data_IF_002909019662
#
_entry.id   IF_002909019662
#
_cell.length_a   1.000
_cell.length_b   1.000
_cell.length_c   1.000
_cell.angle_alpha   90.00
_cell.angle_beta   90.00
_cell.angle_gamma   90.00
#
_symmetry.space_group_name_H-M   'P 1'
#
loop_
_entity.id
_entity.type
_entity.pdbx_description
1 polymer ?
#
# COMPACT_ATOMS: atom_id res chain seq x y z
N UNK A 1 -9.73 -2.17 -14.77
CA UNK A 1 -9.75 -3.02 -14.17
C UNK A 1 -9.25 -3.17 -12.74
N UNK A 2 -9.84 -3.56 -11.29
CA UNK A 2 -9.28 -3.42 -10.13
C UNK A 2 -9.06 -5.40 -10.13
N UNK A 3 -8.51 -5.51 -8.81
CA UNK A 3 -8.11 -7.07 -8.74
C UNK A 3 -10.05 -7.44 -7.84
N UNK A 4 -10.43 -6.76 -7.32
CA UNK A 4 -11.55 -7.23 -7.10
C UNK A 4 -12.99 -7.00 -8.04
N UNK A 5 -12.57 -6.73 -9.20
CA UNK A 5 -13.66 -6.44 -10.06
C UNK A 5 -13.77 -8.03 -10.84
N UNK A 6 -15.16 -8.49 -10.67
CA UNK A 6 -15.54 -9.36 -10.97
C UNK A 6 -15.22 -10.17 -12.80
N UNK A 7 -14.96 -8.78 -13.38
CA UNK A 7 -13.96 -9.24 -14.61
C UNK A 7 -12.54 -9.72 -14.83
N UNK A 8 -12.05 -9.46 -13.31
CA UNK A 8 -10.91 -9.86 -13.16
C UNK A 8 -11.13 -11.27 -12.34
N UNK A 9 -12.05 -11.60 -11.83
CA UNK A 9 -12.07 -12.74 -11.11
C UNK A 9 -12.55 -13.56 -12.32
N UNK A 10 -13.19 -13.62 -12.84
CA UNK A 10 -13.87 -14.88 -13.72
C UNK A 10 -13.20 -14.66 -15.22
N UNK A 11 -12.70 -13.37 -15.73
CA UNK A 11 -12.21 -13.36 -17.02
C UNK A 11 -11.21 -13.32 -17.04
N UNK A 12 -10.65 -12.19 -16.85
CA UNK A 12 -9.17 -12.05 -16.98
C UNK A 12 -7.97 -12.93 -15.87
N UNK A 13 -8.52 -12.88 -15.12
CA UNK A 13 -7.39 -13.94 -14.09
C UNK A 13 -7.13 -15.31 -14.14
N UNK A 14 -8.51 -16.08 -14.56
CA UNK A 14 -8.18 -17.71 -15.08
C UNK A 14 -8.14 -17.78 -16.51
N UNK A 15 -8.25 -16.81 -17.30
CA UNK A 15 -7.72 -16.87 -18.61
C UNK A 15 -5.97 -16.57 -18.73
N UNK A 16 -5.58 -15.59 -17.94
CA UNK A 16 -4.00 -15.32 -17.63
C UNK A 16 -3.19 -16.37 -17.58
N UNK A 17 -3.60 -17.15 -16.31
CA UNK A 17 -3.14 -17.95 -15.48
C UNK A 17 -3.10 -19.83 -16.50
N UNK A 18 -3.98 -19.62 -17.54
CA UNK A 18 -4.18 -21.04 -18.48
C UNK A 18 -3.21 -20.48 -19.53
N UNK A 19 -2.97 -19.04 -20.05
CA UNK A 19 -2.29 -18.83 -20.95
C UNK A 19 -0.59 -18.87 -20.23
N UNK A 20 -0.69 -18.34 -19.34
CA UNK A 20 1.11 -18.46 -18.70
C UNK A 20 1.21 -19.66 -18.46
N UNK A 21 0.60 -20.85 -18.11
CA UNK A 21 0.91 -21.99 -17.64
C UNK A 21 1.46 -22.57 -19.09
N UNK A 22 0.61 -22.95 -20.08
CA UNK A 22 0.55 -23.36 -21.36
C UNK A 22 2.13 -22.93 -22.44
N UNK A 23 2.47 -21.52 -21.85
CA UNK A 23 3.66 -20.42 -22.51
C UNK A 23 4.60 -21.35 -22.08
N UNK A 24 6.10 -21.70 -22.93
CA UNK A 24 7.19 -22.33 -22.63
C UNK A 24 8.02 -21.54 -21.95
N UNK A 25 8.72 -22.40 -21.19
CA UNK A 25 9.52 -21.74 -19.77
C UNK A 25 10.61 -20.40 -20.22
N UNK A 26 11.15 -20.42 -21.92
CA UNK A 26 11.63 -19.37 -22.13
C UNK A 26 10.99 -18.12 -22.51
N UNK A 27 9.54 -17.98 -23.09
CA UNK A 27 8.88 -17.37 -23.43
C UNK A 27 8.10 -16.48 -22.22
N UNK A 28 8.16 -17.41 -21.22
CA UNK A 28 7.00 -16.38 -19.68
C UNK A 28 7.50 -15.07 -19.64
N UNK A 29 8.73 -14.59 -19.60
CA UNK A 29 8.62 -13.35 -19.13
C UNK A 29 7.78 -12.47 -20.28
N UNK A 30 8.53 -12.53 -21.21
CA UNK A 30 7.69 -12.24 -22.19
C UNK A 30 5.78 -12.07 -22.18
N UNK A 31 5.02 -13.17 -22.12
CA UNK A 31 3.92 -13.68 -21.94
C UNK A 31 3.29 -12.84 -20.53
N UNK A 32 4.49 -12.45 -19.59
CA UNK A 32 4.03 -12.20 -18.10
C UNK A 32 3.59 -10.25 -18.79
N UNK A 33 4.56 -10.09 -19.63
CA UNK A 33 4.52 -8.56 -20.06
C UNK A 33 3.43 -8.15 -20.66
N UNK A 34 2.93 -9.40 -21.91
CA UNK A 34 1.98 -9.27 -22.51
C UNK A 34 0.77 -9.02 -21.76
N UNK A 35 0.38 -9.77 -20.93
CA UNK A 35 -0.31 -9.92 -20.05
C UNK A 35 -0.73 -8.54 -19.00
N UNK A 36 0.36 -8.20 -18.40
CA UNK A 36 0.63 -6.64 -17.70
C UNK A 36 0.43 -5.90 -18.67
N UNK A 37 0.70 -5.50 -20.23
CA UNK A 37 0.17 -5.06 -21.31
C UNK A 37 -1.47 -4.88 -21.27
N UNK A 38 -2.40 -6.07 -21.45
CA UNK A 38 -3.75 -6.64 -21.20
C UNK A 38 -4.30 -5.67 -20.07
N UNK A 39 -3.54 -6.01 -18.98
CA UNK A 39 -4.28 -5.62 -17.75
C UNK A 39 -3.97 -4.05 -17.80
N UNK A 40 -3.25 -3.53 -17.95
CA UNK A 40 -3.38 -1.87 -17.95
C UNK A 40 -4.09 -1.44 -18.79
N UNK A 41 -4.44 -2.18 -20.52
CA UNK A 41 -5.37 -1.58 -21.50
C UNK A 41 -6.64 -1.41 -20.87
N UNK A 42 -7.18 -2.29 -19.95
CA UNK A 42 -8.22 -1.79 -19.03
C UNK A 42 -8.55 -0.05 -18.11
N UNK A 43 -7.25 -0.04 -18.12
CA UNK A 43 -7.34 1.51 -17.86
C UNK A 43 -7.24 2.61 -18.81
N UNK A 44 -7.35 2.17 -20.06
CA UNK A 44 -7.62 2.91 -21.31
C UNK A 44 -5.83 2.83 -22.12
N UNK A 45 -6.13 3.53 -23.12
CA UNK A 45 -5.53 2.86 -24.17
C UNK A 45 -3.95 4.22 -24.11
N UNK A 46 -4.38 5.44 -23.27
CA UNK A 46 -3.56 6.33 -22.96
C UNK A 46 -2.55 6.66 -21.72
N UNK A 47 -3.08 5.20 -20.56
CA UNK A 47 -2.25 4.41 -19.86
C UNK A 47 -0.91 3.77 -20.05
N UNK A 48 -1.64 3.20 -21.59
CA UNK A 48 -0.51 2.15 -21.67
C UNK A 48 0.42 2.90 -22.55
N UNK A 49 -0.08 3.83 -23.49
CA UNK A 49 1.07 4.84 -23.96
C UNK A 49 2.05 5.36 -23.19
N UNK A 50 1.49 6.01 -21.61
CA UNK A 50 2.34 6.47 -21.13
C UNK A 50 2.87 5.80 -20.16
N UNK A 51 2.53 4.53 -19.76
CA UNK A 51 3.85 3.70 -19.56
C UNK A 51 4.48 3.32 -19.67
N UNK A 52 4.20 2.73 -21.51
CA UNK A 52 5.19 2.34 -22.87
C UNK A 52 6.72 3.63 -22.04
N UNK A 53 6.33 5.32 -22.69
CA UNK A 53 7.10 6.14 -22.41
C UNK A 53 7.59 6.26 -21.16
N UNK A 54 7.20 6.07 -20.08
CA UNK A 54 7.59 6.12 -19.00
C UNK A 54 8.94 5.12 -18.50
N UNK A 55 8.70 3.68 -19.06
CA UNK A 55 9.28 2.62 -19.23
C UNK A 55 10.68 3.21 -19.91
N UNK A 56 10.21 3.90 -21.45
CA UNK A 56 11.22 3.90 -22.40
C UNK A 56 12.53 5.14 -21.52
N UNK A 57 11.66 5.82 -21.07
CA UNK A 57 12.74 7.27 -20.62
C UNK A 57 13.67 6.48 -19.46
N UNK A 58 12.82 5.53 -18.49
CA UNK A 58 13.78 5.35 -17.54
C UNK A 58 14.79 4.63 -17.76
N UNK A 59 14.04 3.34 -18.62
CA UNK A 59 15.21 2.50 -19.13
C UNK A 59 16.63 3.44 -19.80
N UNK A 60 16.65 3.98 -20.56
CA UNK A 60 16.98 4.76 -21.56
C UNK A 60 18.08 5.93 -20.58
N UNK A 61 17.87 6.43 -19.79
CA UNK A 61 18.52 7.02 -18.56
C UNK A 61 19.18 6.30 -17.65
N UNK A 62 18.76 5.02 -17.38
CA UNK A 62 19.17 4.07 -16.51
C UNK A 62 20.78 3.55 -16.93
N UNK A 63 20.41 3.31 -18.27
CA UNK A 63 21.97 2.68 -18.90
C UNK A 63 22.91 4.06 -19.49
N UNK A 64 22.19 4.69 -19.79
CA UNK A 64 23.06 6.04 -19.71
C UNK A 64 23.69 6.17 -18.15
N UNK A 65 23.31 6.41 -17.45
CA UNK A 65 23.91 6.83 -16.42
C UNK A 65 25.14 5.44 -15.70
N UNK A 66 24.55 4.16 -15.80
CA UNK A 66 25.49 2.84 -15.82
C UNK A 66 26.83 3.28 -16.63
N UNK A 67 26.51 3.48 -17.98
CA UNK A 67 27.59 3.18 -18.73
C UNK A 67 28.24 4.93 -18.13
N UNK A 68 28.19 6.46 -18.69
CA UNK A 68 29.15 7.19 -17.98
C UNK A 68 29.64 6.71 -16.59
N UNK A 69 28.69 6.43 -15.94
CA UNK A 69 29.43 6.19 -14.24
C UNK A 69 31.13 5.21 -14.44
N UNK A 70 30.59 4.34 -15.65
CA UNK A 70 31.87 3.65 -15.50
C UNK A 70 33.25 4.53 -16.20
N UNK A 71 32.99 5.58 -17.06
CA UNK A 71 33.65 6.72 -17.75
C UNK A 71 33.91 7.95 -16.85
N UNK A 72 32.97 8.63 -16.59
CA UNK A 72 33.38 10.04 -15.48
C UNK A 72 32.60 9.60 -14.76
N UNK A 73 32.64 9.62 -13.68
CA UNK A 73 31.54 9.95 -12.64
C UNK A 73 31.26 11.55 -12.51
N UNK A 74 31.90 12.57 -13.07
CA UNK A 74 30.29 13.78 -13.24
C UNK A 74 29.70 13.77 -14.23
N UNK A 75 30.19 12.94 -15.50
CA UNK A 75 29.60 13.08 -16.56
C UNK A 75 27.73 12.47 -16.08
N UNK A 76 27.75 10.88 -15.58
CA UNK A 76 26.59 10.33 -15.22
C UNK A 76 25.44 10.72 -14.01
N UNK A 77 25.86 12.03 -13.55
CA UNK A 77 25.44 12.70 -12.94
C UNK A 77 23.81 13.55 -13.59
N UNK A 78 24.40 14.15 -15.20
CA UNK A 78 23.52 14.52 -15.71
C UNK A 78 22.17 13.45 -16.11
N UNK A 79 22.51 12.32 -16.67
CA UNK A 79 21.15 11.28 -16.60
C UNK A 79 20.92 11.12 -15.45
N UNK A 80 21.42 10.69 -14.05
CA UNK A 80 21.12 10.70 -13.46
C UNK A 80 20.10 11.81 -12.56
N UNK A 81 20.19 12.85 -12.47
CA UNK A 81 19.17 14.31 -12.48
C UNK A 81 18.23 14.40 -13.02
N UNK A 82 18.22 14.27 -14.46
CA UNK A 82 17.09 14.39 -15.25
C UNK A 82 15.97 12.94 -14.91
N UNK A 83 16.67 11.76 -14.83
CA UNK A 83 15.55 11.05 -14.63
C UNK A 83 15.02 10.95 -12.91
N UNK A 84 16.03 11.22 -12.11
CA UNK A 84 15.31 12.17 -10.52
C UNK A 84 13.98 13.10 -10.75
N UNK A 85 14.41 14.35 -11.55
CA UNK A 85 13.40 15.35 -11.56
C UNK A 85 12.52 14.57 -12.78
N UNK A 86 12.61 14.04 -13.39
CA UNK A 86 11.46 13.09 -14.56
C UNK A 86 10.54 12.50 -13.45
N UNK A 87 10.97 11.81 -12.84
CA UNK A 87 10.54 10.88 -12.18
C UNK A 87 9.20 11.32 -10.73
N UNK A 88 9.91 12.63 -9.82
CA UNK A 88 9.35 13.29 -8.93
C UNK A 88 8.41 14.10 -10.18
N UNK A 89 8.77 14.40 -11.08
CA UNK A 89 7.60 15.77 -11.89
C UNK A 89 6.30 14.67 -12.22
N UNK A 90 6.39 13.56 -12.80
CA UNK A 90 5.47 12.43 -13.14
C UNK A 90 4.69 12.20 -12.16
N UNK A 91 5.03 12.02 -10.55
CA UNK A 91 4.61 12.04 -9.57
C UNK A 91 3.67 12.69 -8.96
N UNK A 92 4.17 14.26 -9.05
CA UNK A 92 3.90 15.23 -8.73
C UNK A 92 2.18 16.06 -9.87
N UNK A 93 2.49 15.71 -11.05
CA UNK A 93 1.76 16.38 -12.11
C UNK A 93 0.52 15.26 -11.90
N UNK A 94 0.91 13.68 -11.83
CA UNK A 94 -0.70 13.19 -11.45
C UNK A 94 -1.06 13.28 -10.12
N UNK A 95 -0.25 13.40 -9.04
CA UNK A 95 -0.77 13.27 -7.70
C UNK A 95 -1.90 14.38 -7.35
N UNK A 96 -1.73 15.85 -8.00
CA UNK A 96 -1.67 16.75 -7.59
C UNK A 96 -2.62 17.77 -8.45
N UNK A 97 -3.74 17.79 -7.86
CA UNK A 97 -5.08 18.45 -8.35
C UNK A 97 -4.42 20.51 -9.10
N UNK A 98 -3.58 20.75 -8.35
CA UNK A 98 -3.01 22.12 -9.21
C UNK A 98 -2.76 21.20 -10.57
N UNK A 99 -1.79 20.57 -11.41
CA UNK A 99 -1.93 20.03 -12.63
C UNK A 99 -2.85 19.78 -13.46
N UNK A 100 -4.58 19.66 -12.68
CA UNK A 100 -5.76 19.05 -13.75
C UNK A 100 -5.23 19.96 -14.85
N UNK A 101 -5.24 21.33 -15.25
CA UNK A 101 -5.31 22.37 -16.13
C UNK A 101 -4.25 21.84 -17.35
N UNK A 102 -2.98 20.90 -16.76
CA UNK A 102 -2.23 20.44 -17.97
C UNK A 102 -2.91 19.68 -18.77
N UNK A 103 -3.59 18.89 -17.72
CA UNK A 103 -4.84 17.61 -18.57
C UNK A 103 -5.68 18.51 -19.66
N UNK A 104 -6.64 19.30 -19.13
CA UNK A 104 -7.73 20.32 -19.76
C UNK A 104 -6.90 21.36 -20.98
N UNK A 105 -5.69 21.41 -21.02
CA UNK A 105 -4.89 21.85 -21.90
C UNK A 105 -4.16 21.15 -23.24
N UNK A 106 -3.86 19.31 -22.54
CA UNK A 106 -3.13 18.53 -23.65
C UNK A 106 -4.65 18.03 -23.86
N UNK A 107 -5.81 18.43 -23.98
CA UNK A 107 -7.36 17.68 -24.30
C UNK A 107 -7.16 15.87 -23.72
N UNK A 108 -6.66 16.01 -22.79
CA UNK A 108 -6.61 14.31 -22.01
C UNK A 108 -7.70 14.34 -20.96
N UNK A 109 -8.97 13.37 -21.84
CA UNK A 109 -9.95 13.05 -21.08
C UNK A 109 -9.38 13.42 -19.42
N UNK A 110 -10.64 14.00 -19.12
CA UNK A 110 -10.41 14.31 -17.52
C UNK A 110 -10.52 13.13 -16.10
N UNK A 111 -10.18 12.12 -16.58
CA UNK A 111 -10.27 10.91 -15.49
C UNK A 111 -8.64 10.00 -15.80
N UNK A 112 -7.50 10.73 -16.49
CA UNK A 112 -6.89 9.93 -16.83
C UNK A 112 -5.86 9.95 -15.63
N UNK A 113 -5.60 8.89 -14.58
CA UNK A 113 -4.71 8.87 -13.25
C UNK A 113 -4.18 7.84 -13.57
N UNK A 114 -3.10 7.22 -13.50
CA UNK A 114 -1.89 6.35 -14.01
C UNK A 114 -2.12 5.65 -12.47
N UNK A 115 -2.87 4.76 -12.47
CA UNK A 115 -2.92 3.77 -11.71
C UNK A 115 -1.51 3.24 -11.30
N UNK A 116 -0.84 3.39 -9.89
CA UNK A 116 -0.16 2.50 -9.58
C UNK A 116 1.42 3.69 -9.53
N UNK A 117 0.90 4.91 -10.16
CA UNK A 117 2.33 5.55 -10.11
C UNK A 117 2.79 5.93 -8.67
N UNK A 118 2.42 6.02 -7.87
CA UNK A 118 3.06 6.46 -6.49
C UNK A 118 4.31 5.07 -5.99
N UNK A 119 3.70 4.01 -6.67
CA UNK A 119 5.03 2.79 -6.32
C UNK A 119 6.02 2.39 -7.39
N UNK A 120 5.49 2.55 -8.44
CA UNK A 120 6.40 2.35 -9.80
C UNK A 120 7.29 3.10 -9.65
N UNK A 121 6.91 4.15 -9.25
CA UNK A 121 7.82 5.56 -9.06
C UNK A 121 8.91 5.28 -8.41
N UNK A 122 8.17 5.23 -7.00
CA UNK A 122 9.28 4.75 -6.04
C UNK A 122 10.37 3.27 -6.78
N UNK A 123 9.73 2.72 -7.14
CA UNK A 123 10.69 1.21 -7.84
C UNK A 123 11.63 2.31 -8.79
N UNK A 124 11.07 2.96 -10.20
CA UNK A 124 12.08 3.42 -10.90
C UNK A 124 13.07 4.62 -10.00
N UNK A 125 12.83 5.70 -9.02
CA UNK A 125 13.48 6.07 -8.04
C UNK A 125 14.79 5.38 -7.46
N UNK A 126 14.42 4.44 -7.04
CA UNK A 126 15.48 3.39 -5.83
C UNK A 126 15.97 2.72 -6.95
N UNK A 127 15.61 2.22 -8.01
CA UNK A 127 16.74 1.60 -9.20
C UNK A 127 17.62 3.09 -10.03
N UNK A 128 17.33 3.32 -10.03
CA UNK A 128 18.19 5.24 -10.80
C UNK A 128 19.39 5.59 -9.41
N UNK A 129 18.66 5.18 -8.01
CA UNK A 129 19.79 5.90 -7.27
C UNK A 129 20.80 4.72 -7.33
N UNK A 130 20.36 3.69 -7.03
CA UNK A 130 21.17 1.84 -6.87
C UNK A 130 22.23 1.84 -7.79
N UNK A 131 21.55 2.07 -9.26
CA UNK A 131 22.56 2.75 -10.03
C UNK A 131 24.04 3.66 -10.39
N UNK A 132 23.03 4.69 -9.83
CA UNK A 132 24.17 5.81 -9.69
C UNK A 132 25.52 5.81 -8.68
N UNK A 133 24.95 4.75 -7.58
CA UNK A 133 25.61 4.51 -6.72
C UNK A 133 26.59 3.13 -6.62
N UNK A 134 26.65 2.39 -7.65
CA UNK A 134 27.02 1.56 -8.22
C UNK A 134 26.87 -0.09 -7.65
N UNK A 135 25.39 0.15 -6.98
CA UNK A 135 25.38 -1.13 -5.79
C UNK A 135 24.41 -2.49 -7.21
N UNK A 136 24.10 -1.58 -8.51
CA UNK A 136 23.49 -2.70 -9.23
C UNK A 136 23.95 -2.11 -10.80
N UNK A 137 24.37 -2.81 -11.56
CA UNK A 137 24.42 -2.57 -12.93
C UNK A 137 22.91 -1.87 -13.53
N UNK A 138 22.81 -1.22 -15.14
CA UNK A 138 21.37 -1.28 -15.71
C UNK A 138 21.58 -2.65 -16.78
N UNK A 139 19.81 -3.12 -16.33
CA UNK A 139 19.31 -3.65 -16.96
C UNK A 139 19.48 -4.13 -18.11
N UNK A 140 20.04 -5.15 -18.95
CA UNK A 140 20.00 -5.14 -20.92
C UNK A 140 19.05 -5.25 -21.47
N UNK A 141 18.34 -6.10 -20.80
CA UNK A 141 16.90 -6.89 -21.38
C UNK A 141 15.95 -5.42 -21.23
N UNK A 142 15.27 -4.61 -22.08
CA UNK A 142 14.19 -4.13 -21.66
C UNK A 142 12.77 -5.13 -21.25
N UNK A 143 11.99 -6.02 -22.20
CA UNK A 143 11.31 -6.62 -20.99
C UNK A 143 11.25 -6.90 -19.87
N UNK A 144 12.55 -7.25 -19.08
CA UNK A 144 12.71 -8.07 -17.72
C UNK A 144 12.12 -6.25 -16.74
N UNK A 145 12.99 -5.48 -17.49
CA UNK A 145 13.14 -3.65 -16.85
C UNK A 145 11.45 -3.39 -16.85
N UNK A 146 10.63 -3.58 -17.97
CA UNK A 146 9.11 -3.40 -17.86
C UNK A 146 8.69 -4.14 -17.22
N UNK A 147 8.50 -5.12 -16.93
CA UNK A 147 7.89 -6.11 -16.21
C UNK A 147 8.45 -5.56 -14.70
N UNK A 148 10.00 -5.21 -14.02
CA UNK A 148 9.97 -4.55 -12.89
C UNK A 148 9.34 -3.24 -12.44
N UNK A 149 8.82 -2.70 -13.50
CA UNK A 149 7.94 -1.29 -13.61
C UNK A 149 6.38 -1.28 -13.46
N UNK A 150 6.11 -2.72 -14.60
CA UNK A 150 4.62 -2.67 -14.78
C UNK A 150 3.87 -4.07 -14.33
N UNK A 151 4.66 -4.89 -13.89
CA UNK A 151 3.77 -6.09 -13.59
C UNK A 151 2.78 -6.12 -12.94
N UNK A 152 1.39 -6.92 -13.40
CA UNK A 152 0.56 -6.18 -13.04
C UNK A 152 0.14 -7.17 -11.94
N UNK A 153 0.90 -7.99 -11.03
CA UNK A 153 0.72 -8.45 -9.89
C UNK A 153 1.21 -7.65 -9.10
N UNK A 154 2.13 -6.78 -9.16
CA UNK A 154 2.77 -5.34 -8.13
C UNK A 154 1.79 -4.38 -8.49
N UNK A 155 1.19 -4.02 -9.79
CA UNK A 155 1.03 -2.54 -9.95
C UNK A 155 0.09 -1.93 -9.35
N UNK A 156 -1.25 -2.65 -8.62
CA UNK A 156 -2.32 -1.65 -8.08
C UNK A 156 -1.62 -1.35 -6.38
N UNK A 157 -0.49 -2.35 -5.75
CA UNK A 157 -0.47 -2.43 -4.45
C UNK A 157 0.49 -3.01 -4.14
N UNK A 158 1.06 -3.87 -5.14
CA UNK A 158 2.24 -4.97 -5.03
C UNK A 158 3.44 -4.34 -4.05
N UNK A 159 4.30 -5.22 -3.82
CA UNK A 159 5.44 -4.63 -2.68
C UNK A 159 6.49 -4.20 -3.68
N UNK A 160 7.09 -2.79 -3.26
CA UNK A 160 8.06 -1.49 -3.62
C UNK A 160 9.53 -2.60 -3.58
N UNK A 161 9.61 -3.52 -3.92
CA UNK A 161 11.07 -4.11 -4.24
C UNK A 161 12.75 -3.55 -4.77
N UNK A 162 13.42 -3.90 -4.36
CA UNK A 162 15.05 -3.41 -5.27
C UNK A 162 14.81 -3.80 -6.10
N UNK A 163 15.45 -3.46 -6.92
CA UNK A 163 16.22 -4.29 -8.41
C UNK A 163 16.58 -6.23 -8.22
N UNK A 164 17.65 -5.41 -7.39
CA UNK A 164 18.16 -6.92 -7.04
C UNK A 164 17.21 -7.90 -6.71
N UNK A 165 16.67 -7.61 -5.20
CA UNK A 165 15.38 -8.51 -4.84
C UNK A 165 14.81 -9.33 -6.08
N UNK A 166 14.18 -8.08 -6.65
CA UNK A 166 13.10 -8.27 -7.97
C UNK A 166 13.83 -9.71 -8.62
N UNK A 167 15.08 -9.24 -9.13
CA UNK A 167 15.63 -9.91 -9.92
C UNK A 167 16.19 -11.42 -9.32
N UNK A 168 16.11 -11.69 -8.13
CA UNK A 168 16.24 -12.97 -7.34
C UNK A 168 14.60 -13.77 -7.55
N UNK A 169 13.51 -12.98 -7.25
CA UNK A 169 12.57 -13.17 -7.42
C UNK A 169 12.25 -14.28 -8.91
N UNK A 170 12.33 -12.79 -9.88
CA UNK A 170 12.10 -14.10 -10.94
C UNK A 170 13.20 -14.72 -11.33
N UNK A 171 14.30 -14.83 -10.95
CA UNK A 171 15.11 -16.61 -11.49
C UNK A 171 14.58 -17.52 -10.50
N UNK A 172 14.17 -17.13 -9.16
CA UNK A 172 14.01 -18.13 -8.16
C UNK A 172 12.32 -19.04 -8.70
N UNK A 173 11.50 -18.68 -9.77
CA UNK A 173 10.67 -18.63 -9.78
C UNK A 173 10.18 -20.31 -9.56
N UNK A 174 8.85 -20.54 -9.12
CA UNK A 174 8.68 -22.14 -8.59
C UNK A 174 6.93 -22.43 -9.32
N UNK A 175 6.64 -22.65 -9.88
CA UNK A 175 5.48 -23.46 -10.21
C UNK A 175 4.68 -24.48 -10.18
N UNK A 176 3.57 -24.36 -9.67
CA UNK A 176 3.34 -25.47 -9.02
C UNK A 176 1.59 -25.50 -8.34
N UNK A 177 1.10 -27.14 -8.24
CA UNK A 177 -0.28 -26.69 -7.67
C UNK A 177 -0.41 -26.70 -6.10
N UNK A 178 0.98 -26.80 -5.70
CA UNK A 178 1.05 -25.86 -3.93
C UNK A 178 0.99 -24.63 -4.08
N UNK A 179 1.86 -24.15 -4.87
CA UNK A 179 2.05 -22.58 -5.10
C UNK A 179 0.67 -22.22 -5.47
N UNK A 180 -0.13 -22.62 -6.23
CA UNK A 180 -1.39 -22.33 -6.85
C UNK A 180 -2.35 -22.19 -5.69
N UNK A 181 -2.51 -23.09 -4.91
CA UNK A 181 -3.41 -23.30 -3.65
C UNK A 181 -2.94 -21.95 -2.64
N UNK A 182 -1.77 -22.05 -2.74
CA UNK A 182 -0.82 -20.98 -1.47
C UNK A 182 -1.86 -19.59 -1.86
N UNK A 183 -1.21 -19.10 -3.51
CA UNK A 183 -1.60 -18.17 -4.05
C UNK A 183 -3.42 -17.88 -3.90
N UNK A 184 -3.77 -18.63 -4.26
CA UNK A 184 -5.34 -18.42 -4.32
C UNK A 184 -5.66 -18.44 -2.63
N UNK A 185 -5.77 -18.61 -1.66
CA UNK A 185 -5.77 -18.70 -0.52
C UNK A 185 -5.79 -17.21 0.05
N UNK A 186 -4.64 -16.78 -0.67
CA UNK A 186 -4.07 -15.17 -0.23
C UNK A 186 -5.07 -14.24 -0.66
N UNK A 187 -4.94 -14.57 -2.18
CA UNK A 187 -5.84 -14.12 -3.11
C UNK A 187 -6.98 -13.93 -2.51
N UNK A 188 -7.94 -15.07 -2.48
CA UNK A 188 -9.08 -14.90 -1.66
C UNK A 188 -9.33 -13.92 -0.24
N UNK A 189 -8.15 -14.10 0.53
CA UNK A 189 -8.72 -13.55 2.09
C UNK A 189 -7.94 -12.25 1.87
N UNK A 190 -7.47 -11.46 0.58
CA UNK A 190 -6.82 -10.33 0.50
C UNK A 190 -8.71 -9.63 -0.30
N UNK A 191 -9.21 -10.42 -0.75
CA UNK A 191 -10.39 -10.20 -1.05
C UNK A 191 -11.26 -9.93 -0.37
N UNK A 192 -11.70 -11.18 0.99
CA UNK A 192 -12.28 -10.57 1.77
C UNK A 192 -12.32 -10.06 2.55
N UNK A 193 -10.63 -9.53 3.06
CA UNK A 193 -10.32 -7.68 3.72
C UNK A 193 -10.89 -6.78 2.74
N UNK A 194 -11.21 -6.58 1.72
CA UNK A 194 -11.14 -5.43 0.59
C UNK A 194 -13.15 -5.63 0.85
N UNK A 195 -13.55 -6.54 0.61
CA UNK A 195 -15.28 -6.41 0.80
C UNK A 195 -15.91 -6.20 1.38
N UNK A 196 -15.30 -7.51 2.35
CA UNK A 196 -16.32 -7.35 3.81
C UNK A 196 -15.46 -6.44 4.53
N UNK A 197 -14.52 -6.41 4.82
CA UNK A 197 -13.88 -5.28 5.98
C UNK A 197 -14.22 -3.88 5.13
N UNK A 198 -13.03 -3.68 4.64
CA UNK A 198 -12.87 -2.12 3.84
C UNK A 198 -14.25 -1.38 3.53
N UNK A 199 -14.72 -2.07 2.80
CA UNK A 199 -15.76 -1.58 1.93
C UNK A 199 -16.75 -1.33 3.35
N UNK A 200 -17.48 -1.99 4.29
CA UNK A 200 -18.09 -1.56 4.95
C UNK A 200 -17.74 -0.90 5.83
N UNK A 201 -16.34 -0.93 6.27
CA UNK A 201 -16.09 0.65 7.17
C UNK A 201 -15.98 1.45 6.41
N UNK A 202 -16.19 1.34 5.00
CA UNK A 202 -15.96 2.89 4.64
C UNK A 202 -17.40 3.25 4.41
N UNK A 203 -18.51 2.44 4.33
CA UNK A 203 -19.72 3.21 4.62
C UNK A 203 -20.09 3.79 6.00
N UNK A 204 -19.31 2.67 6.87
CA UNK A 204 -19.30 3.73 7.97
C UNK A 204 -18.76 5.39 8.20
N UNK A 205 -17.65 5.24 7.84
CA UNK A 205 -17.08 6.41 7.56
C UNK A 205 -17.74 7.29 6.88
N UNK A 206 -17.89 7.48 5.74
CA UNK A 206 -18.72 8.10 4.88
C UNK A 206 -20.15 8.45 5.86
N UNK A 207 -20.65 8.08 6.41
CA UNK A 207 -21.78 8.43 7.22
C UNK A 207 -21.54 9.18 8.09
N UNK A 208 -20.50 9.41 8.89
CA UNK A 208 -20.10 10.08 9.89
C UNK A 208 -19.83 11.54 9.03
N UNK A 209 -18.44 11.12 8.04
CA UNK A 209 -18.12 12.33 6.93
C UNK A 209 -19.04 13.42 6.29
N UNK A 210 -19.74 12.76 6.36
CA UNK A 210 -21.60 13.76 5.96
C UNK A 210 -21.73 14.72 6.46
N UNK A 211 -21.36 15.01 8.17
CA UNK A 211 -21.69 16.03 8.76
C UNK A 211 -20.61 16.99 8.97
N UNK A 212 -20.53 17.90 9.41
CA UNK A 212 -19.89 19.01 9.77
C UNK A 212 -19.37 19.02 10.77
N UNK A 213 -18.30 19.29 10.80
CA UNK A 213 -17.16 18.52 12.15
C UNK A 213 -17.47 19.64 13.56
N UNK A 214 -18.59 20.68 13.04
CA UNK A 214 -19.42 21.30 14.34
C UNK A 214 -20.40 20.61 14.65
N UNK A 215 -20.46 19.34 14.01
CA UNK A 215 -22.18 19.01 14.73
C UNK A 215 -21.91 17.53 15.19
N UNK A 216 -20.67 16.87 14.77
CA UNK A 216 -20.09 15.47 15.58
C UNK A 216 -20.09 15.52 17.25
N UNK A 217 -21.07 14.44 17.92
CA UNK A 217 -20.57 14.14 19.14
C UNK A 217 -19.09 13.36 19.07
N UNK A 218 -18.37 13.44 20.31
CA UNK A 218 -17.26 13.15 20.59
C UNK A 218 -17.39 11.70 20.13
N UNK A 219 -18.15 10.58 20.40
CA UNK A 219 -18.40 9.59 20.01
C UNK A 219 -18.57 9.15 18.57
N UNK A 220 -19.23 9.89 17.97
CA UNK A 220 -19.38 9.41 16.78
C UNK A 220 -18.23 10.04 16.03
N UNK A 221 -17.60 11.21 16.29
CA UNK A 221 -16.31 11.55 15.85
C UNK A 221 -15.08 10.14 15.91
N UNK A 222 -15.10 9.66 17.27
CA UNK A 222 -14.12 8.33 17.34
C UNK A 222 -14.57 7.20 16.81
N UNK A 223 -16.10 6.89 16.52
CA UNK A 223 -16.20 6.19 15.56
C UNK A 223 -15.56 6.00 14.10
N UNK A 224 -15.96 7.36 13.63
CA UNK A 224 -15.54 7.71 12.08
C UNK A 224 -13.90 7.49 11.74
N UNK A 225 -13.22 7.86 12.61
CA UNK A 225 -11.70 8.09 12.76
C UNK A 225 -11.45 6.48 12.82
N UNK A 226 -12.04 5.63 13.92
CA UNK A 226 -11.50 4.21 14.01
C UNK A 226 -12.07 3.80 12.76
N UNK A 227 -13.18 3.61 12.37
CA UNK A 227 -13.41 3.31 11.00
C UNK A 227 -12.92 3.94 9.42
N UNK A 228 -12.32 5.12 9.75
CA UNK A 228 -10.95 4.93 8.62
C UNK A 228 -9.90 4.37 8.79
N UNK A 229 -9.27 4.44 10.06
CA UNK A 229 -7.98 3.70 9.87
C UNK A 229 -7.93 2.48 9.97
N UNK A 230 -9.35 1.74 9.85
CA UNK A 230 -9.25 -0.16 9.91
C UNK A 230 -9.54 0.06 8.84
N UNK A 231 -10.57 0.71 7.93
CA UNK A 231 -10.95 0.58 6.20
C UNK A 231 -9.61 0.84 5.35
N UNK A 232 -8.88 1.77 5.37
CA UNK A 232 -7.51 2.13 4.91
C UNK A 232 -6.77 1.05 5.29
N UNK A 233 -6.53 0.45 6.29
CA UNK A 233 -5.74 -1.08 6.55
C UNK A 233 -6.01 -2.07 5.93
N UNK A 234 -7.50 -2.46 5.97
CA UNK A 234 -8.22 -3.81 5.11
C UNK A 234 -7.75 -3.22 3.57
N UNK A 235 -8.11 -2.32 3.35
CA UNK A 235 -8.11 -1.64 1.61
C UNK A 235 -6.63 -2.03 1.17
N UNK A 236 -5.46 -1.11 2.17
CA UNK A 236 -4.32 -1.84 1.52
C UNK A 236 -3.81 -2.90 1.49
N UNK A 237 -3.89 -3.76 2.93
CA UNK A 237 -3.47 -4.75 3.05
C UNK A 237 -4.53 -6.52 2.56
N UNK A 238 -5.65 -5.89 1.79
CA UNK A 238 -6.16 -6.56 1.19
C UNK A 238 -5.78 -6.71 -0.12
N UNK A 239 -5.54 -5.63 -0.62
CA UNK A 239 -4.98 -5.38 -2.47
C UNK A 239 -3.90 -6.14 -2.16
N UNK A 240 -2.57 -5.65 -1.41
CA UNK A 240 -1.51 -6.26 -1.32
C UNK A 240 -1.15 -7.67 -1.24
N UNK A 241 -2.35 -8.56 -0.15
CA UNK A 241 -2.18 -9.79 -0.55
C UNK A 241 -2.85 -10.11 -1.76
N UNK A 242 -3.87 -9.50 -2.52
CA UNK A 242 -4.20 -9.92 -3.55
C UNK A 242 -3.33 -9.97 -4.26
N UNK A 243 -2.36 -8.84 -4.27
CA UNK A 243 -1.52 -9.17 -5.62
C UNK A 243 -0.04 -10.00 -5.38
N UNK A 244 0.03 -10.01 -4.17
CA UNK A 244 0.75 -11.26 -3.35
C UNK A 244 0.69 -12.81 -4.06
N UNK A 245 -0.94 -12.87 -3.97
CA UNK A 245 -1.52 -14.20 -4.16
C UNK A 245 -1.52 -14.51 -5.25
N UNK A 246 -1.91 -13.29 -6.34
CA UNK A 246 -1.74 -13.62 -8.02
C UNK A 246 0.01 -13.81 -8.28
N UNK A 247 0.72 -13.07 -7.61
CA UNK A 247 2.38 -13.63 -7.95
C UNK A 247 2.03 -14.74 -7.27
N UNK A 248 1.93 -15.67 -6.57
CA UNK A 248 2.36 -17.07 -6.04
C UNK A 248 1.60 -18.15 -7.06
N UNK A 249 0.30 -17.85 -7.81
CA UNK A 249 -0.02 -18.53 -9.03
C UNK A 249 0.45 -18.94 -10.11
N UNK A 250 1.44 -17.16 -10.22
CA UNK A 250 2.40 -17.20 -11.24
C UNK A 250 4.00 -17.76 -11.24
N UNK A 251 4.00 -18.01 -9.95
CA UNK A 251 5.55 -18.81 -9.36
C UNK A 251 6.36 -17.95 -9.01
N UNK A 252 5.24 -16.84 -8.66
CA UNK A 252 6.61 -15.64 -7.87
C UNK A 252 6.42 -15.55 -6.67
N UNK A 253 6.92 -15.39 -5.67
CA UNK A 253 7.40 -15.56 -4.18
C UNK A 253 7.40 -13.69 -3.74
N UNK A 254 6.37 -13.11 -3.97
CA UNK A 254 6.78 -11.51 -3.23
C UNK A 254 6.61 -11.92 -1.70
N UNK A 255 7.75 -10.97 -1.40
CA UNK A 255 7.06 -10.69 0.04
C UNK A 255 5.23 -9.67 0.48
N UNK A 256 5.08 -9.89 1.85
CA UNK A 256 4.17 -9.47 1.91
C UNK A 256 4.47 -7.87 2.84
N UNK A 257 3.26 -7.01 2.56
CA UNK A 257 3.22 -5.96 2.99
C UNK A 257 2.96 -5.06 4.29
N UNK A 258 2.05 -5.74 4.83
CA UNK A 258 1.40 -5.72 5.98
C UNK A 258 1.91 -7.45 6.91
N UNK A 259 2.29 -6.88 8.00
CA UNK A 259 1.57 -7.85 9.26
C UNK A 259 1.37 -7.88 10.27
N UNK A 260 -0.05 -6.92 10.48
CA UNK A 260 -0.81 -6.66 11.75
C UNK A 260 -0.30 -6.15 12.30
N UNK A 261 0.06 -4.92 11.92
CA UNK A 261 0.19 -3.61 12.45
C UNK A 261 -0.80 -2.86 13.72
N UNK A 262 -2.05 -3.42 13.14
CA UNK A 262 -2.79 -2.65 14.72
C UNK A 262 -2.97 -2.36 15.81
N UNK A 263 -2.33 -3.75 16.16
CA UNK A 263 -2.39 -4.37 17.58
C UNK A 263 -0.82 -4.60 18.06
N UNK A 264 0.11 -3.70 17.98
CA UNK A 264 1.56 -3.20 18.01
C UNK A 264 1.59 -2.26 19.58
N UNK A 265 2.50 -3.11 20.09
CA UNK A 265 2.77 -2.22 21.63
C UNK A 265 3.36 -0.82 21.59
N UNK A 266 3.69 -0.62 20.51
CA UNK A 266 4.80 0.69 20.10
C UNK A 266 4.43 0.87 18.77
N UNK A 267 4.39 2.21 18.39
CA UNK A 267 4.48 3.35 17.47
C UNK A 267 5.97 2.31 16.30
N UNK A 268 6.96 2.36 17.09
CA UNK A 268 7.84 1.73 16.14
C UNK A 268 7.70 0.54 15.43
N UNK A 269 6.66 -0.50 16.21
CA UNK A 269 6.61 -1.37 15.91
C UNK A 269 5.28 -2.10 14.72
N UNK A 270 4.07 -0.69 14.85
CA UNK A 270 3.76 -0.63 14.38
C UNK A 270 3.73 -0.20 12.82
N UNK A 271 4.50 0.62 12.84
CA UNK A 271 6.05 1.32 11.60
C UNK A 271 6.51 0.14 10.89
N UNK A 272 6.90 -0.87 11.55
CA UNK A 272 7.49 -1.96 11.49
C UNK A 272 6.82 -3.09 10.53
N UNK A 273 5.77 -3.13 10.42
CA UNK A 273 4.70 -3.45 10.29
C UNK A 273 3.61 -3.04 9.26
N UNK A 274 3.58 -1.25 9.16
CA UNK A 274 2.89 -1.22 7.94
C UNK A 274 3.79 -0.75 6.76
N UNK A 275 2.71 -1.39 6.02
CA UNK A 275 3.53 -0.80 4.22
C UNK A 275 4.86 -1.21 4.48
N UNK A 276 5.54 -2.38 4.64
CA UNK A 276 7.02 -2.64 4.84
C UNK A 276 7.86 -2.38 4.14
N UNK A 277 7.52 -2.34 2.91
CA UNK A 277 8.01 -2.49 1.88
C UNK A 277 8.50 -0.57 1.47
N UNK A 278 7.65 -0.04 1.09
CA UNK A 278 7.62 1.85 1.24
C UNK A 278 8.41 2.26 2.50
N UNK A 279 8.10 1.86 3.76
CA UNK A 279 9.30 2.07 5.16
C UNK A 279 10.06 2.36 4.88
N UNK A 280 10.85 0.75 4.17
CA UNK A 280 11.99 0.27 3.69
C UNK A 280 13.09 1.27 3.15
N UNK A 281 11.63 1.44 1.82
CA UNK A 281 12.21 2.71 0.72
C UNK A 281 12.67 3.88 0.95
N UNK A 282 12.09 4.60 2.59
CA UNK A 282 12.27 5.73 2.68
C UNK A 282 13.34 5.76 3.25
N UNK A 283 13.77 4.74 4.08
CA UNK A 283 14.79 4.16 5.27
C UNK A 283 16.22 4.09 4.26
N UNK A 284 16.14 3.61 3.47
CA UNK A 284 17.07 2.62 2.51
C UNK A 284 17.74 4.19 1.58
N UNK A 285 16.66 5.20 1.13
CA UNK A 285 17.45 5.85 0.02
C UNK A 285 16.81 7.05 1.09
N UNK A 286 16.82 7.28 2.17
CA UNK A 286 16.32 9.38 2.30
C UNK A 286 16.85 9.29 3.92
N UNK A 287 16.54 7.97 4.70
CA UNK A 287 17.21 8.29 5.98
C UNK A 287 18.82 7.73 5.97
N UNK A 288 18.80 6.47 6.05
CA UNK A 288 20.16 6.15 5.69
C UNK A 288 21.18 6.83 5.22
N UNK A 289 21.45 7.54 4.04
CA UNK A 289 22.07 8.09 3.30
C UNK A 289 22.62 9.17 4.04
N UNK A 290 21.60 9.95 4.25
CA UNK A 290 21.69 11.56 5.14
C UNK A 290 22.55 11.49 6.52
N UNK A 291 21.94 10.34 7.00
CA UNK A 291 21.98 10.31 8.63
C UNK A 291 23.47 9.50 9.10
N UNK A 292 23.50 8.86 8.15
CA UNK A 292 24.99 7.95 7.95
C UNK A 292 26.04 8.81 8.25
N UNK A 293 26.05 10.03 7.20
CA UNK A 293 27.20 11.31 7.02
C UNK A 293 27.21 11.89 8.60
N UNK A 294 26.48 12.32 9.09
CA UNK A 294 26.07 13.51 10.19
C UNK A 294 26.61 12.86 11.65
N UNK A 295 27.11 13.61 12.06
CA UNK A 295 28.32 13.53 13.31
C UNK A 295 27.19 13.67 14.12
N UNK A 296 26.38 14.50 14.33
CA UNK A 296 25.01 15.18 15.34
C UNK A 296 24.49 14.16 15.13
N UNK A 297 24.07 13.27 16.61
CA UNK A 297 22.59 12.75 16.68
C UNK A 297 21.53 12.97 16.87
N UNK A 298 21.38 14.52 16.82
CA UNK A 298 20.37 15.61 17.08
C UNK A 298 20.32 15.53 15.65
N UNK A 299 20.61 15.72 14.53
CA UNK A 299 20.26 16.13 13.14
C UNK A 299 19.84 14.82 12.12
N UNK A 300 20.83 13.67 12.83
CA UNK A 300 20.22 12.34 12.30
C UNK A 300 18.71 11.99 12.74
N UNK A 301 18.21 12.20 13.97
CA UNK A 301 17.00 12.47 14.23
C UNK A 301 15.70 13.24 13.69
N UNK A 302 16.15 14.75 13.19
CA UNK A 302 15.48 15.23 12.24
C UNK A 302 15.45 15.39 10.89
N UNK A 303 16.69 14.19 10.39
CA UNK A 303 16.42 13.44 9.50
C UNK A 303 15.77 12.44 8.96
N UNK A 304 15.64 11.99 10.03
CA UNK A 304 14.79 10.62 10.54
C UNK A 304 12.85 11.41 10.24
N UNK A 305 13.27 12.31 11.19
CA UNK A 305 11.58 13.30 11.03
C UNK A 305 10.94 13.52 9.73
N UNK A 306 12.10 14.18 9.16
CA UNK A 306 12.09 14.56 7.42
C UNK A 306 11.78 13.37 6.72
N UNK A 307 12.00 12.12 6.47
CA UNK A 307 11.64 11.07 5.94
C UNK A 307 10.43 10.53 6.19
N UNK A 308 9.90 10.53 7.74
CA UNK A 308 8.87 10.11 7.90
C UNK A 308 7.64 11.44 6.95
N UNK A 309 8.02 12.72 7.01
CA UNK A 309 7.12 13.87 6.83
C UNK A 309 7.06 14.01 5.24
N UNK A 310 8.58 13.20 4.63
CA UNK A 310 7.99 12.86 3.27
C UNK A 310 7.47 11.97 2.79
N UNK A 311 7.36 10.47 3.72
CA UNK A 311 6.55 9.41 3.58
C UNK A 311 4.80 9.80 3.86
N UNK A 312 4.94 10.66 5.06
CA UNK A 312 3.23 11.21 4.92
C UNK A 312 2.81 11.97 3.71
N UNK A 313 3.31 13.15 3.56
CA UNK A 313 3.35 13.55 2.17
C UNK A 313 2.91 12.68 0.95
N UNK A 314 3.75 12.20 0.82
CA UNK A 314 3.25 10.70 -0.44
C UNK A 314 2.50 10.23 -0.01
N UNK A 315 2.29 9.60 0.60
CA UNK A 315 0.36 9.20 1.23
C UNK A 315 -0.64 9.66 0.77
N UNK A 316 -0.95 10.83 1.30
CA UNK A 316 -1.90 11.90 1.11
C UNK A 316 -1.97 13.16 -0.24
N UNK A 317 -0.47 13.35 -0.32
CA UNK A 317 -0.11 14.80 -1.54
C UNK A 317 -0.53 15.94 -0.79
N UNK A 318 -0.75 15.86 0.69
CA UNK A 318 -1.35 17.14 1.53
C UNK A 318 -0.61 17.71 2.50
N UNK A 319 -0.56 18.42 2.83
CA UNK A 319 -0.16 19.27 3.74
C UNK A 319 -0.26 18.67 5.61
N UNK A 320 -1.72 18.15 5.28
CA UNK A 320 -1.94 17.40 6.47
C UNK A 320 -1.59 15.86 6.45
N UNK A 321 -0.94 15.58 5.63
CA UNK A 321 -0.63 14.30 5.49
C UNK A 321 0.89 14.41 5.95
N UNK A 322 1.29 14.95 5.78
CA UNK A 322 3.08 15.47 5.96
C UNK A 322 3.24 15.87 7.51
N UNK A 323 2.15 16.31 7.97
CA UNK A 323 2.21 16.32 9.27
C UNK A 323 1.54 14.87 10.46
N UNK A 324 0.52 14.23 9.48
CA UNK A 324 0.36 13.00 10.08
C UNK A 324 2.09 12.05 10.18
N UNK A 325 3.11 12.30 9.18
CA UNK A 325 3.98 11.67 9.16
C UNK A 325 4.99 12.21 10.23
N UNK A 326 4.91 13.55 10.15
CA UNK A 326 5.67 14.23 11.17
C UNK A 326 5.85 13.64 12.25
N UNK A 327 4.45 13.50 13.08
CA UNK A 327 4.09 13.21 14.26
C UNK A 327 4.58 11.72 14.78
N UNK A 328 4.15 10.58 13.50
CA UNK A 328 4.49 9.36 13.66
C UNK A 328 6.28 9.32 13.86
N UNK A 329 6.71 9.98 12.64
CA UNK A 329 8.51 9.97 13.45
C UNK A 329 8.44 10.71 14.58
N UNK A 330 8.58 11.64 15.19
CA UNK A 330 9.01 12.26 16.37
C UNK A 330 8.16 11.52 17.35
N UNK A 331 6.88 10.99 17.19
CA UNK A 331 6.76 9.89 18.68
C UNK A 331 7.73 8.41 18.78
N UNK A 332 8.07 8.10 17.11
CA UNK A 332 9.18 6.96 17.64
C UNK A 332 10.41 7.36 18.16
N UNK A 333 10.62 8.38 17.51
CA UNK A 333 12.19 9.42 18.11
C UNK A 333 11.71 9.48 19.76
N UNK A 334 10.59 9.63 20.18
CA UNK A 334 10.29 9.96 22.21
C UNK A 334 10.54 8.70 22.57
N UNK A 335 9.52 7.61 21.71
CA UNK A 335 9.79 6.38 22.32
C UNK A 335 10.79 5.53 22.82
N UNK A 336 11.79 6.03 22.03
CA UNK A 336 13.23 5.12 21.59
C UNK A 336 13.97 6.16 23.13
N UNK A 337 13.51 6.91 23.74
CA UNK A 337 13.70 7.92 25.09
C UNK A 337 13.47 6.91 26.12
N UNK A 338 11.72 6.64 25.65
CA UNK A 338 10.90 5.44 26.99
C UNK A 338 11.16 4.11 26.68
N UNK A 339 12.08 3.92 26.40
CA UNK A 339 12.33 2.21 25.76
C UNK A 339 11.98 1.31 27.09
N UNK A 340 12.37 1.70 28.05
CA UNK A 340 12.54 0.91 29.66
C UNK A 340 10.96 1.61 30.63
N UNK A 341 10.30 2.18 30.12
CA UNK A 341 9.02 2.49 30.89
C UNK A 341 8.09 1.46 31.20
N UNK A 342 7.91 1.22 32.26
CA UNK A 342 6.72 -0.30 32.57
C UNK A 342 5.32 0.01 32.28
N UNK A 343 5.28 2.12 32.24
CA UNK A 343 3.90 2.05 31.55
C UNK A 343 3.72 1.83 30.43
N UNK A 344 4.64 2.10 29.43
CA UNK A 344 4.85 1.36 27.92
C UNK A 344 4.48 0.44 27.62
N UNK A 345 5.23 -1.10 28.59
CA UNK A 345 4.99 -2.47 28.78
C UNK A 345 3.73 -2.90 28.93
N UNK A 346 2.88 -2.32 30.15
CA UNK A 346 1.73 -2.45 30.37
C UNK A 346 0.39 -2.05 29.75
N UNK A 347 0.64 -0.72 28.88
CA UNK A 347 -0.73 -0.08 28.43
C UNK A 347 -0.47 -0.19 26.70
N UNK A 348 1.04 0.19 26.42
CA UNK A 348 1.34 0.06 25.14
C UNK A 348 0.76 -0.15 23.47
N UNK A 349 -0.01 -1.19 23.66
CA UNK A 349 -1.43 -1.73 22.67
C UNK A 349 -2.67 -0.50 22.93
N UNK A 350 -3.20 -0.61 23.80
CA UNK A 350 -3.96 0.94 23.87
C UNK A 350 -3.25 2.33 23.43
N UNK A 351 -2.13 2.28 23.99
CA UNK A 351 -2.05 3.37 23.69
C UNK A 351 -1.21 4.09 22.43
N UNK A 352 -0.97 2.73 21.69
CA UNK A 352 -0.25 2.80 20.26
C UNK A 352 -1.41 2.83 19.39
N UNK A 353 -2.60 2.37 19.68
CA UNK A 353 -4.08 2.30 18.81
C UNK A 353 -4.83 3.82 18.99
N UNK A 354 -4.30 4.14 19.96
CA UNK A 354 -5.07 5.63 20.14
C UNK A 354 -4.46 6.49 19.80
N UNK A 355 -2.88 6.13 19.79
CA UNK A 355 -2.13 7.91 19.03
C UNK A 355 -2.24 7.54 17.21
N UNK A 356 -2.49 6.08 16.96
CA UNK A 356 -2.46 6.04 15.40
C UNK A 356 -3.49 6.17 14.72
N UNK A 357 -4.88 6.40 15.91
CA UNK A 357 -5.93 6.90 15.51
C UNK A 357 -6.58 8.17 15.36
N UNK A 358 -5.60 8.77 16.48
CA UNK A 358 -5.38 9.92 16.67
C UNK A 358 -4.93 10.78 15.27
N UNK A 359 -3.76 10.34 15.14
CA UNK A 359 -2.84 10.80 14.08
C UNK A 359 -3.65 10.94 12.73
N UNK A 360 -4.57 9.47 12.41
CA UNK A 360 -4.86 9.53 11.02
C UNK A 360 -6.27 9.99 11.04
N UNK A 361 -6.27 11.44 11.58
CA UNK A 361 -7.47 12.30 11.60
C UNK A 361 -6.53 13.24 10.36
N UNK A 362 -5.16 13.49 10.50
CA UNK A 362 -4.20 14.61 9.80
C UNK A 362 -4.03 13.73 8.24
N UNK A 363 -4.49 12.00 8.31
CA UNK A 363 -4.52 11.54 6.86
C UNK A 363 -5.95 11.50 6.56
N UNK A 364 -6.68 11.40 6.90
CA UNK A 364 -8.37 11.45 6.42
C UNK A 364 -8.42 13.37 6.44
N UNK A 365 -8.20 14.24 6.29
CA UNK A 365 -8.46 15.69 6.28
C UNK A 365 -7.58 16.18 5.60
N UNK A 366 -8.37 16.78 4.06
CA UNK A 366 -7.74 17.83 3.09
C UNK A 366 -7.25 18.77 3.75
N UNK A 367 -7.43 19.44 4.49
CA UNK A 367 -6.82 21.34 5.31
C UNK A 367 -6.14 20.43 6.89
N UNK A 368 -5.28 20.97 6.99
CA UNK A 368 -5.11 21.23 8.54
C UNK A 368 -6.39 21.94 9.18
N UNK A 369 -6.88 22.69 8.99
CA UNK A 369 -8.10 23.06 9.91
C UNK A 369 -9.17 21.89 10.31
N UNK A 370 -9.60 21.67 8.88
CA UNK A 370 -10.12 20.11 8.71
C UNK A 370 -9.72 19.34 9.80
N UNK A 371 -8.67 19.11 9.91
CA UNK A 371 -7.96 18.00 11.13
C UNK A 371 -8.33 18.89 12.59
N UNK A 372 -8.00 19.88 12.62
CA UNK A 372 -8.42 20.34 13.86
C UNK A 372 -9.69 20.51 14.45
N UNK A 373 -10.44 20.87 13.14
CA UNK A 373 -11.69 20.72 14.01
C UNK A 373 -12.38 19.33 14.24
N UNK A 374 -12.28 18.57 13.49
CA UNK A 374 -12.29 17.26 13.76
C UNK A 374 -11.33 16.73 14.85
N UNK A 375 -10.67 16.74 15.28
CA UNK A 375 -9.39 16.52 16.74
C UNK A 375 -11.21 17.40 17.95
N UNK A 376 -11.31 18.73 17.68
CA UNK A 376 -12.17 19.24 19.02
C UNK A 376 -13.15 18.62 19.03
N UNK A 377 -14.26 18.17 18.00
CA UNK A 377 -15.06 17.07 17.73
C UNK A 377 -14.95 16.25 18.89
N UNK A 378 -13.64 15.48 18.96
CA UNK A 378 -13.06 13.93 19.57
C UNK A 378 -13.09 14.37 21.06
N UNK A 379 -12.77 15.62 21.13
CA UNK A 379 -13.00 15.93 23.13
C UNK A 379 -14.07 16.63 23.30
N UNK A 380 -15.25 16.29 22.58
CA UNK A 380 -16.46 16.92 22.92
C UNK A 380 -16.42 19.01 22.81
N UNK A 381 -15.75 19.20 22.42
CA UNK A 381 -15.76 20.90 21.89
C UNK A 381 -17.07 20.72 21.64
N UNK A 382 -17.41 20.18 20.62
CA UNK A 382 -18.97 20.96 20.21
C UNK A 382 -20.44 20.38 21.57
N UNK A 383 -19.87 20.33 22.64
CA UNK A 383 -20.64 20.10 24.16
C UNK A 383 -21.40 18.65 24.01
N UNK A 384 -21.34 17.98 22.90
CA UNK A 384 -22.11 16.87 22.29
C UNK A 384 -21.03 15.64 22.74
N UNK A 385 -21.64 14.90 23.55
CA UNK A 385 -20.92 13.70 24.13
C UNK A 385 -21.22 12.40 23.16
N UNK A 386 -22.73 12.11 23.20
CA UNK A 386 -23.28 11.26 22.77
C UNK A 386 -24.60 11.60 21.52
N UNK A 387 -25.21 11.09 20.41
CA UNK A 387 -26.22 12.04 19.92
C UNK A 387 -26.93 10.29 19.23
N UNK A 388 -28.16 10.83 18.76
CA UNK A 388 -28.98 9.32 18.05
C UNK A 388 -28.43 8.49 17.08
N UNK A 389 -27.70 10.07 15.92
CA UNK A 389 -26.87 8.71 15.44
C UNK A 389 -25.63 8.36 15.58
N UNK A 390 -25.21 8.24 16.67
CA UNK A 390 -24.19 7.31 17.31
C UNK A 390 -24.84 6.29 17.71
N UNK A 391 -26.03 6.06 18.43
CA UNK A 391 -26.31 4.93 18.95
C UNK A 391 -27.23 4.25 17.67
N UNK A 392 -27.67 4.70 16.69
CA UNK A 392 -27.73 3.88 15.27
C UNK A 392 -26.83 3.33 14.96
N UNK A 393 -25.42 4.57 14.59
CA UNK A 393 -24.44 3.65 13.68
C UNK A 393 -23.40 2.48 14.91
N UNK A 394 -23.24 2.58 16.15
CA UNK A 394 -22.99 1.71 17.46
C UNK A 394 -23.80 0.19 16.59
N UNK A 395 -25.36 0.69 16.87
CA UNK A 395 -26.18 -0.75 16.40
C UNK A 395 -25.81 -1.53 15.51
N UNK A 396 -25.87 -1.03 14.10
CA UNK A 396 -25.68 -0.91 12.64
C UNK A 396 -24.15 -1.79 12.71
N UNK A 397 -23.13 -1.08 13.13
CA UNK A 397 -21.49 -1.65 12.46
C UNK A 397 -21.26 -2.63 14.04
N UNK A 398 -21.00 -2.36 15.05
CA UNK A 398 -20.69 -3.03 16.34
C UNK A 398 -20.13 -4.02 15.69
N UNK A 399 -21.02 -5.22 15.49
CA UNK A 399 -20.31 -6.49 14.77
C UNK A 399 -19.34 -6.60 14.00
N UNK A 400 -19.33 -5.45 12.69
CA UNK A 400 -18.28 -5.60 11.86
C UNK A 400 -17.02 -4.74 12.49
N UNK A 401 -17.48 -3.89 13.78
CA UNK A 401 -16.00 -3.28 14.37
C UNK A 401 -15.26 -3.95 15.05
N UNK A 402 -16.20 -4.74 15.82
CA UNK A 402 -15.65 -6.05 16.79
C UNK A 402 -14.74 -7.58 15.63
N UNK A 403 -15.72 -7.74 14.43
CA UNK A 403 -14.91 -8.57 13.96
C UNK A 403 -13.50 -7.90 13.03
N UNK A 404 -13.73 -6.77 13.02
CA UNK A 404 -12.40 -5.90 11.72
C UNK A 404 -11.33 -5.88 12.72
N UNK A 405 -11.72 -5.25 14.05
CA UNK A 405 -10.77 -5.20 15.13
C UNK A 405 -9.87 -6.37 15.32
N UNK A 406 -10.76 -7.75 15.52
CA UNK A 406 -9.82 -8.98 15.96
C UNK A 406 -9.66 -9.63 14.53
N UNK A 407 -9.73 -9.53 13.14
CA UNK A 407 -9.06 -9.73 12.05
C UNK A 407 -8.08 -8.94 12.19
N UNK A 408 -7.62 -7.70 12.42
CA UNK A 408 -6.65 -6.86 12.53
C UNK A 408 -5.13 -7.63 13.61
N UNK A 409 -5.75 -8.34 14.55
CA UNK A 409 -4.82 -9.02 15.28
C UNK A 409 -3.93 -10.33 14.41
N UNK A 410 -3.22 -10.49 15.26
CA UNK A 410 -2.27 -11.67 14.76
C UNK A 410 -2.90 -13.20 15.97
N UNK A 411 -3.77 -12.83 16.57
CA UNK A 411 -4.15 -13.70 17.67
C UNK A 411 -5.02 -15.36 17.09
N UNK A 412 -5.69 -15.14 16.53
CA UNK A 412 -5.94 -16.27 15.63
C UNK A 412 -4.84 -17.32 15.02
N UNK A 413 -3.87 -16.42 14.24
CA UNK A 413 -2.84 -17.01 13.60
C UNK A 413 -1.89 -17.75 14.57
N UNK A 414 -1.55 -16.88 15.44
CA UNK A 414 -0.91 -17.72 17.13
C UNK A 414 -1.70 -18.65 17.71
N UNK A 415 -2.61 -18.58 17.92
CA UNK A 415 -3.58 -19.56 18.44
C UNK A 415 -3.86 -21.10 17.70
N UNK A 416 -3.18 -20.65 16.05
CA UNK A 416 -3.49 -21.82 15.19
C UNK A 416 -2.26 -23.07 15.58
N UNK A 417 -1.19 -21.38 15.15
CA UNK A 417 0.11 -22.03 14.96
C UNK A 417 1.09 -22.96 16.78
N UNK A 418 0.50 -22.15 17.69
CA UNK A 418 0.72 -22.33 19.65
C UNK A 418 -0.04 -23.91 19.73
N UNK A 419 -1.19 -24.13 18.86
CA UNK A 419 -1.73 -25.85 19.10
C UNK A 419 -1.15 -26.78 19.07
N UNK A 420 -0.68 -27.42 19.82
CA UNK A 420 -0.01 -28.97 19.62
C UNK A 420 -0.88 -29.62 19.21
N UNK A 421 -2.29 -29.44 19.30
CA UNK A 421 -3.48 -30.40 18.91
C UNK A 421 -3.28 -30.93 17.23
N UNK A 422 -2.73 -32.00 16.96
CA UNK A 422 -2.26 -32.06 15.57
C UNK A 422 -3.78 -32.27 14.61
N UNK A 423 -4.13 -32.40 15.36
CA UNK A 423 -6.03 -33.02 14.98
C UNK A 423 -6.64 -31.61 14.46
N UNK A 424 -6.56 -30.36 15.14
CA UNK A 424 -7.40 -29.32 14.76
C UNK A 424 -6.23 -28.60 13.92
N UNK A 425 -4.78 -28.95 13.48
CA UNK A 425 -4.69 -28.35 12.32
C UNK A 425 -4.88 -29.34 10.79
N UNK A 426 -4.67 -30.35 11.38
CA UNK A 426 -5.49 -31.12 10.33
C UNK A 426 -7.17 -31.23 9.85
N UNK A 427 -7.52 -30.75 10.49
CA UNK A 427 -9.19 -30.20 10.37
C UNK A 427 -9.15 -28.60 9.75
N UNK A 428 -8.43 -27.99 9.99
CA UNK A 428 -8.25 -26.25 9.74
C UNK A 428 -7.65 -26.64 8.28
N UNK A 429 -6.63 -27.04 7.93
CA UNK A 429 -6.31 -27.28 7.05
C UNK A 429 -7.28 -28.59 5.41
N UNK A 430 -8.39 -28.99 6.14
CA UNK A 430 -8.64 -29.65 4.92
C UNK A 430 -10.29 -28.85 5.23
N UNK A 431 -10.54 -28.31 5.74
CA UNK A 431 -11.71 -27.26 5.68
C UNK A 431 -11.39 -25.42 5.16
N UNK A 432 -10.03 -25.61 4.84
CA UNK A 432 -9.77 -24.25 3.94
C UNK A 432 -10.04 -24.54 2.90
N UNK A 433 -10.12 -24.91 2.21
CA UNK A 433 -11.14 -24.86 0.50
C UNK A 433 -12.04 -24.62 0.11
N UNK A 434 -13.32 -25.08 1.76
CA UNK A 434 -14.45 -25.13 1.63
C UNK A 434 -14.72 -23.32 2.18
N UNK A 435 -14.37 -23.40 3.08
CA UNK A 435 -13.96 -21.65 3.55
C UNK A 435 -13.62 -20.51 2.40
N UNK A 436 -12.39 -20.72 1.86
CA UNK A 436 -12.21 -20.01 0.83
C UNK A 436 -13.34 -19.96 -0.18
N UNK A 437 -13.91 -21.44 -0.57
CA UNK A 437 -14.80 -21.19 -1.59
C UNK A 437 -16.74 -20.02 -1.29
N UNK A 438 -16.24 -20.81 0.21
CA UNK A 438 -17.65 -19.95 0.67
C UNK A 438 -17.55 -18.31 0.62
N UNK A 439 -16.30 -17.79 0.98
CA UNK A 439 -15.77 -16.71 0.98
C UNK A 439 -16.11 -16.21 -0.27
N UNK A 440 -15.20 -16.40 -1.24
CA UNK A 440 -15.39 -16.05 -2.71
C UNK A 440 -16.65 -15.80 -3.28
N UNK A 441 -17.64 -16.89 -3.18
CA UNK A 441 -19.16 -17.07 -3.12
C UNK A 441 -19.99 -15.44 -2.78
N UNK A 442 -19.53 -15.59 -1.23
CA UNK A 442 -20.18 -14.19 -1.00
C UNK A 442 -18.95 -12.92 -0.82
N UNK A 443 -18.43 -13.12 -1.00
CA UNK A 443 -17.59 -11.79 -2.11
C UNK A 443 -18.11 -11.74 -3.34
N UNK A 444 -18.45 -12.01 -4.18
CA UNK A 444 -18.91 -12.19 -5.42
C UNK A 444 -20.59 -11.46 -5.46
N UNK A 445 -21.06 -11.83 -4.62
CA UNK A 445 -22.58 -11.89 -4.48
C UNK A 445 -22.46 -10.15 -3.84
N UNK A 446 -21.51 -9.90 -2.94
CA UNK A 446 -21.74 -8.44 -2.30
C UNK A 446 -20.97 -7.54 -3.24
N UNK A 447 -20.12 -8.10 -4.78
CA UNK A 447 -19.85 -6.88 -5.58
C UNK A 447 -20.69 -6.73 -6.39
N UNK A 448 -21.37 -8.08 -6.96
CA UNK A 448 -22.28 -8.13 -7.92
C UNK A 448 -23.62 -6.67 -7.40
N UNK A 449 -24.06 -6.85 -5.82
CA UNK A 449 -24.95 -6.05 -4.88
C UNK A 449 -25.08 -4.65 -5.25
N UNK A 450 -23.45 -4.67 -4.88
CA UNK A 450 -23.11 -3.08 -4.43
C UNK A 450 -22.27 -2.45 -5.19
N UNK A 451 -21.30 -3.11 -6.44
CA UNK A 451 -20.80 -2.55 -7.13
C UNK A 451 -19.32 -2.27 -6.81
N UNK A 452 -17.95 -2.38 -6.25
CA UNK A 452 -16.75 -2.34 -5.84
C UNK A 452 -16.76 -1.31 -5.61
N UNK A 453 -16.67 -0.05 -4.37
CA UNK A 453 -15.97 0.81 -4.23
C UNK A 453 -14.75 1.19 -4.70
N UNK A 454 -14.45 1.74 -5.86
CA UNK A 454 -13.67 2.40 -6.16
C UNK A 454 -12.75 3.32 -5.47
N UNK A 455 -13.43 4.33 -4.83
CA UNK A 455 -12.80 5.44 -4.65
C UNK A 455 -11.57 5.59 -3.35
N UNK A 456 -11.72 4.49 -2.65
CA UNK A 456 -10.65 5.20 -1.67
C UNK A 456 -9.09 4.39 -2.06
N UNK A 457 -9.34 3.68 -3.46
CA UNK A 457 -7.42 3.35 -3.78
C UNK A 457 -7.31 5.03 -4.88
N UNK A 458 -8.11 5.00 -5.12
CA UNK A 458 -7.86 6.29 -6.43
C UNK A 458 -7.38 7.36 -5.78
N UNK A 459 -7.79 8.59 -4.26
CA UNK A 459 -7.06 8.65 -3.27
C UNK A 459 -5.85 8.61 -2.80
N UNK A 460 -5.16 7.24 -3.03
CA UNK A 460 -4.09 6.65 -2.71
C UNK A 460 -3.26 6.58 -3.72
#
# INVERSE_FOLDING_TARGET
MEYSSLLFIYGFFPVSLILYHITPKKLKEAAMLVLSMIFCSFFGLEYVLFIAAYIIVNYTVSRLTDVLRKKNAIACFIPFAFGMVFDIFALFAFRTERFSAVYTTLRLHEAFFPVGISLFTLSALGYLIDIYNGRVSSEKNIVRYSLYIMMFPRLLMGPVLRYDAFTRIMNSRRTGINELGKGLTLFIKGLTKKVLAADTLYALYIAVAAYDTGELSAVTAWLGITAYILCLYFTLSGVADMGVGIGYCFGYRFPQSFNYPMFSSRIRYFAAKWHVQVIHWFRNYITKPFASQMKSRYISKLIFIGAWTAAGYWYAFTVSGALWGALMGTSIVVENKLRNSRMLKATGIIYTFLLVTVFSVFLASDTVSDAFGYLLAMIGGNRLLTDTLTLYLLKSYLVVLLVTMYASTDLFRNMLLRSRRMLLRKVFSSLTPVVMAALLAVCTALISSSGSSEMLLMKL
#
